data_IF_810347884797
#
_entry.id   IF_810347884797
#
_cell.length_a   1.000
_cell.length_b   1.000
_cell.length_c   1.000
_cell.angle_alpha   90.00
_cell.angle_beta   90.00
_cell.angle_gamma   90.00
#
_symmetry.space_group_name_H-M   'P 1'
#
loop_
_entity.id
_entity.type
_entity.pdbx_description
1 polymer ?
#
# COMPACT_ATOMS: atom_id res chain seq x y z
N UNK A 1 5.78 -22.04 23.07
CA UNK A 1 6.95 -22.87 23.32
C UNK A 1 7.55 -24.07 21.81
N UNK A 2 8.91 -23.79 22.31
CA UNK A 2 9.93 -24.62 21.15
C UNK A 2 9.23 -25.99 21.02
N UNK A 3 8.07 -26.83 22.17
CA UNK A 3 7.41 -27.77 21.55
C UNK A 3 5.99 -27.29 20.47
N UNK A 4 5.71 -26.72 20.30
CA UNK A 4 4.67 -25.95 19.21
C UNK A 4 5.52 -26.37 17.82
N UNK A 5 6.76 -24.97 17.62
CA UNK A 5 7.67 -24.74 16.70
C UNK A 5 7.85 -25.74 16.35
N UNK A 6 8.37 -26.79 16.84
CA UNK A 6 9.11 -28.62 16.54
C UNK A 6 7.84 -28.90 16.10
N UNK A 7 6.62 -29.15 16.42
CA UNK A 7 5.74 -29.77 15.79
C UNK A 7 4.86 -28.96 14.08
N UNK A 8 5.33 -28.00 14.26
CA UNK A 8 4.84 -27.13 12.81
C UNK A 8 6.14 -27.28 12.11
N UNK A 9 7.06 -27.50 12.20
CA UNK A 9 8.40 -27.66 11.85
C UNK A 9 8.58 -29.28 11.16
N UNK A 10 8.04 -29.90 12.29
CA UNK A 10 7.70 -31.56 11.69
C UNK A 10 6.31 -31.58 10.48
N UNK A 11 5.68 -30.89 10.73
CA UNK A 11 4.46 -31.03 10.09
C UNK A 11 5.40 -30.79 8.36
N UNK A 12 5.74 -29.59 8.50
CA UNK A 12 5.91 -29.11 7.22
C UNK A 12 6.71 -29.80 6.61
N UNK A 13 7.76 -30.24 7.41
CA UNK A 13 8.95 -31.32 6.53
C UNK A 13 8.06 -33.09 5.90
N UNK A 14 7.24 -32.87 6.90
CA UNK A 14 6.20 -34.24 6.20
C UNK A 14 5.15 -33.76 5.38
N UNK A 15 4.81 -32.98 4.92
CA UNK A 15 4.31 -32.12 3.51
C UNK A 15 5.11 -32.21 2.84
N UNK A 16 6.31 -31.57 2.64
CA UNK A 16 7.42 -31.66 1.78
C UNK A 16 7.85 -33.16 1.39
N UNK A 17 8.09 -33.84 1.90
CA UNK A 17 8.14 -34.93 1.97
C UNK A 17 6.95 -35.89 1.21
N UNK A 18 5.80 -35.74 1.34
CA UNK A 18 4.73 -35.93 0.86
C UNK A 18 4.76 -35.31 -0.89
N UNK A 19 4.90 -34.29 -0.76
CA UNK A 19 5.50 -33.65 -2.09
C UNK A 19 6.22 -34.19 -2.64
N UNK A 20 7.55 -34.80 -2.31
CA UNK A 20 8.67 -35.23 -3.05
C UNK A 20 8.19 -36.57 -3.23
N UNK A 21 7.40 -37.25 -2.64
CA UNK A 21 7.30 -38.95 -2.77
C UNK A 21 6.03 -38.11 -3.68
N UNK A 22 5.22 -37.60 -4.28
CA UNK A 22 4.48 -37.81 -5.50
C UNK A 22 5.29 -37.46 -6.75
N UNK A 23 5.99 -36.48 -6.33
CA UNK A 23 6.62 -36.18 -7.76
C UNK A 23 7.44 -37.21 -7.93
N UNK A 24 8.38 -37.93 -7.65
CA UNK A 24 9.27 -39.22 -7.44
C UNK A 24 8.39 -40.14 -8.10
N UNK A 25 7.35 -40.43 -7.62
CA UNK A 25 6.43 -41.64 -8.08
C UNK A 25 6.02 -41.34 -9.52
N UNK A 26 5.79 -40.48 -10.00
CA UNK A 26 5.11 -40.05 -11.36
C UNK A 26 6.37 -39.73 -12.20
N UNK A 27 7.74 -40.03 -11.48
CA UNK A 27 8.80 -40.08 -12.45
C UNK A 27 9.83 -41.46 -12.54
N UNK A 28 9.38 -42.42 -11.60
CA UNK A 28 9.14 -43.83 -11.84
C UNK A 28 8.66 -44.55 -12.39
N UNK A 29 7.47 -44.41 -13.01
CA UNK A 29 7.05 -45.04 -13.94
C UNK A 29 7.85 -45.42 -15.88
N UNK A 30 8.64 -44.62 -15.76
CA UNK A 30 9.15 -43.82 -17.95
C UNK A 30 10.32 -44.65 -17.45
N UNK A 31 10.50 -45.88 -16.53
CA UNK A 31 11.84 -46.51 -17.21
C UNK A 31 12.13 -47.91 -16.46
N UNK A 32 11.37 -48.95 -17.17
CA UNK A 32 11.72 -50.33 -17.08
C UNK A 32 10.81 -50.56 -17.98
N UNK A 33 11.55 -50.92 -19.32
CA UNK A 33 11.04 -51.81 -20.50
C UNK A 33 12.68 -52.99 -20.46
N UNK A 34 12.32 -53.97 -19.65
CA UNK A 34 12.85 -55.16 -19.94
C UNK A 34 12.24 -56.23 -20.55
N UNK A 35 12.95 -56.76 -21.11
CA UNK A 35 12.33 -58.24 -22.46
C UNK A 35 11.65 -59.21 -21.65
N UNK A 36 9.85 -59.88 -21.68
CA UNK A 36 9.84 -61.02 -21.40
C UNK A 36 8.56 -61.02 -21.09
N UNK A 37 7.68 -61.68 -22.30
CA UNK A 37 6.96 -62.58 -21.95
C UNK A 37 5.25 -61.82 -21.84
N UNK A 38 4.61 -62.36 -22.78
CA UNK A 38 3.12 -61.85 -22.82
C UNK A 38 2.56 -61.92 -21.20
N UNK A 39 2.39 -60.85 -20.78
CA UNK A 39 1.00 -60.91 -19.52
C UNK A 39 0.64 -59.61 -19.98
N UNK A 40 -0.29 -59.35 -21.35
CA UNK A 40 -1.20 -57.90 -21.10
C UNK A 40 -2.22 -57.83 -20.00
N UNK A 41 -1.47 -57.27 -18.82
CA UNK A 41 -2.60 -56.68 -18.11
C UNK A 41 -2.80 -55.64 -19.08
N UNK A 42 -4.31 -55.51 -18.76
CA UNK A 42 -4.93 -54.81 -19.51
C UNK A 42 -5.15 -53.66 -18.88
N UNK A 43 -4.07 -52.52 -18.54
CA UNK A 43 -4.28 -51.46 -17.51
C UNK A 43 -5.53 -50.72 -17.91
N UNK A 44 -6.51 -51.22 -17.02
CA UNK A 44 -7.85 -50.11 -17.23
C UNK A 44 -7.84 -48.67 -17.16
N UNK A 45 -7.77 -47.92 -18.06
CA UNK A 45 -7.44 -46.18 -17.63
C UNK A 45 -8.76 -46.14 -17.09
N UNK A 46 -8.25 -45.70 -15.42
CA UNK A 46 -9.29 -44.97 -14.81
C UNK A 46 -9.87 -43.67 -15.64
N UNK A 47 -10.77 -43.71 -15.63
CA UNK A 47 -11.47 -42.23 -15.73
C UNK A 47 -11.58 -41.46 -14.38
N UNK A 48 -10.99 -40.11 -14.83
CA UNK A 48 -11.12 -39.49 -13.39
C UNK A 48 -11.31 -37.71 -14.30
N UNK A 49 -12.62 -37.30 -14.15
CA UNK A 49 -13.03 -36.07 -14.68
C UNK A 49 -13.48 -35.05 -13.48
N UNK A 50 -13.34 -33.84 -13.94
CA UNK A 50 -14.13 -33.11 -13.33
C UNK A 50 -14.99 -32.01 -13.75
N UNK A 51 -16.05 -31.06 -13.08
CA UNK A 51 -17.19 -30.33 -13.92
C UNK A 51 -16.54 -29.54 -14.03
N UNK A 52 -15.65 -28.85 -14.02
CA UNK A 52 -14.56 -27.76 -14.05
C UNK A 52 -13.38 -27.63 -14.15
N UNK A 53 -12.68 -26.84 -14.92
CA UNK A 53 -11.31 -26.57 -14.88
C UNK A 53 -10.76 -24.86 -14.25
N UNK A 54 -11.62 -23.78 -13.60
CA UNK A 54 -11.50 -23.07 -13.51
C UNK A 54 -12.77 -22.30 -12.63
N UNK A 55 -11.99 -21.49 -11.50
CA UNK A 55 -13.03 -21.42 -10.51
C UNK A 55 -12.93 -19.36 -10.81
N UNK A 56 -14.02 -18.77 -10.70
CA UNK A 56 -13.46 -16.95 -10.21
C UNK A 56 -14.48 -16.77 -9.14
N UNK A 57 -13.77 -16.21 -8.37
CA UNK A 57 -14.46 -15.67 -6.77
C UNK A 57 -14.00 -14.13 -7.03
N UNK A 58 -15.22 -12.92 -6.39
CA UNK A 58 -15.20 -11.58 -6.38
C UNK A 58 -14.40 -11.52 -4.96
N UNK A 59 -13.83 -10.04 -5.05
CA UNK A 59 -13.13 -9.29 -3.91
C UNK A 59 -13.46 -9.83 -2.47
N UNK A 60 -14.96 -9.68 -2.13
CA UNK A 60 -15.10 -9.98 -1.41
C UNK A 60 -15.92 -11.46 -0.63
N UNK A 61 -15.41 -12.51 -1.34
CA UNK A 61 -15.83 -13.52 -1.88
C UNK A 61 -16.64 -14.13 -0.22
N UNK A 62 -17.95 -14.21 0.46
CA UNK A 62 -18.36 -15.02 1.33
C UNK A 62 -18.95 -16.15 0.03
N UNK A 63 -18.75 -16.56 -1.16
CA UNK A 63 -19.55 -17.70 -2.00
C UNK A 63 -18.44 -18.65 -1.80
N UNK A 64 -19.56 -19.84 -1.96
CA UNK A 64 -18.97 -21.21 -1.71
C UNK A 64 -19.04 -22.11 -3.15
N UNK A 65 -18.17 -22.27 -4.20
CA UNK A 65 -18.52 -22.88 -4.99
C UNK A 65 -18.01 -24.32 -5.08
N UNK A 66 -18.76 -25.05 -5.53
CA UNK A 66 -18.31 -26.55 -6.12
C UNK A 66 -17.52 -26.80 -7.28
N UNK A 67 -17.03 -28.55 -7.44
CA UNK A 67 -16.50 -28.87 -8.38
C UNK A 67 -16.55 -30.43 -8.03
N UNK A 68 -17.98 -31.03 -9.47
CA UNK A 68 -18.08 -32.30 -9.11
C UNK A 68 -16.67 -33.16 -9.32
N UNK A 69 -16.55 -34.28 -8.80
CA UNK A 69 -15.45 -35.23 -9.13
C UNK A 69 -16.07 -36.81 -9.83
N UNK A 70 -15.74 -37.08 -10.94
CA UNK A 70 -16.02 -38.24 -11.47
C UNK A 70 -14.96 -39.11 -11.36
N UNK A 71 -14.93 -40.54 -10.68
CA UNK A 71 -13.88 -41.50 -10.48
C UNK A 71 -14.66 -42.94 -10.15
N UNK A 72 -13.97 -43.85 -10.77
CA UNK A 72 -13.96 -44.94 -10.08
C UNK A 72 -13.08 -45.31 -8.58
N UNK A 73 -11.75 -44.87 -8.80
CA UNK A 73 -10.85 -44.76 -7.57
C UNK A 73 -10.60 -43.79 -6.78
N UNK A 74 -9.90 -44.15 -5.74
CA UNK A 74 -9.48 -43.06 -4.77
C UNK A 74 -9.17 -41.60 -5.32
N UNK A 75 -9.01 -40.65 -5.07
CA UNK A 75 -8.51 -39.40 -5.13
C UNK A 75 -8.00 -38.62 -3.97
N UNK A 76 -7.01 -37.89 -4.12
CA UNK A 76 -6.52 -36.74 -3.11
C UNK A 76 -6.49 -35.26 -4.13
N UNK A 77 -6.75 -33.79 -3.45
CA UNK A 77 -6.67 -33.09 -3.77
C UNK A 77 -5.56 -32.29 -3.09
N UNK A 78 -4.76 -31.84 -4.27
CA UNK A 78 -3.62 -30.87 -3.67
C UNK A 78 -3.66 -29.38 -3.82
N UNK A 79 -3.54 -27.99 -2.52
CA UNK A 79 -3.61 -26.98 -2.86
C UNK A 79 -1.78 -26.55 -3.39
N UNK A 80 -1.65 -25.53 -3.99
CA UNK A 80 -0.34 -25.19 -4.14
C UNK A 80 -0.23 -24.16 -3.35
N UNK A 81 0.98 -24.02 -3.29
CA UNK A 81 1.29 -22.92 -1.78
C UNK A 81 0.91 -21.40 -2.18
N UNK A 82 0.31 -20.62 -3.74
CA UNK A 82 -0.31 -19.66 -3.63
C UNK A 82 -1.47 -19.46 -3.18
N UNK A 83 -2.45 -20.95 -3.24
CA UNK A 83 -3.38 -20.90 -2.44
C UNK A 83 -3.49 -21.15 -0.71
N UNK A 84 -2.46 -21.65 -0.45
CA UNK A 84 -2.45 -22.56 1.42
C UNK A 84 -3.20 -21.27 2.24
N UNK A 85 -2.84 -20.40 1.74
CA UNK A 85 -3.15 -19.02 2.54
C UNK A 85 -5.17 -18.47 2.41
N UNK A 86 -4.98 -19.07 1.52
CA UNK A 86 -6.71 -18.29 1.21
C UNK A 86 -7.70 -19.12 0.71
N UNK A 87 -7.36 -20.20 0.23
CA UNK A 87 -7.98 -21.22 0.10
C UNK A 87 -8.82 -22.20 0.93
N UNK A 88 -10.10 -22.32 1.45
CA UNK A 88 -10.43 -23.46 1.65
C UNK A 88 -11.02 -24.89 1.06
N UNK A 89 -10.42 -25.69 0.77
CA UNK A 89 -11.17 -27.00 0.02
C UNK A 89 -11.47 -28.13 0.99
N UNK A 90 -12.45 -28.39 0.78
CA UNK A 90 -13.05 -29.76 1.27
C UNK A 90 -13.97 -30.44 0.65
N UNK A 91 -13.87 -32.11 0.61
CA UNK A 91 -12.92 -32.71 1.24
C UNK A 91 -11.45 -32.87 0.20
N UNK A 92 -10.61 -32.93 1.13
CA UNK A 92 -9.09 -32.67 0.47
C UNK A 92 -8.48 -34.57 -0.36
N UNK A 93 -9.22 -35.65 0.13
CA UNK A 93 -9.60 -37.06 -0.17
C UNK A 93 -11.10 -37.80 -0.67
N UNK A 94 -11.29 -38.57 -1.43
CA UNK A 94 -12.43 -39.22 -1.45
C UNK A 94 -12.22 -40.58 -2.81
N UNK A 95 -13.20 -41.32 -2.26
CA UNK A 95 -13.39 -42.57 -3.14
C UNK A 95 -14.72 -42.49 -4.23
N UNK A 96 -14.55 -42.89 -5.41
CA UNK A 96 -15.65 -43.29 -6.23
C UNK A 96 -15.66 -41.49 -6.87
N UNK A 97 -17.28 -41.32 -6.95
CA UNK A 97 -17.71 -39.51 -7.44
C UNK A 97 -18.02 -39.13 -6.06
N UNK A 98 -17.49 -37.92 -6.17
CA UNK A 98 -17.18 -36.67 -5.01
C UNK A 98 -17.69 -35.24 -5.25
N UNK A 99 -18.20 -34.57 -4.63
CA UNK A 99 -17.74 -33.25 -4.78
C UNK A 99 -16.67 -32.29 -3.91
N UNK A 100 -16.29 -31.06 -4.71
CA UNK A 100 -15.65 -30.47 -3.85
C UNK A 100 -16.25 -28.78 -3.47
N UNK A 101 -16.29 -28.86 -2.06
CA UNK A 101 -16.29 -27.39 -1.68
C UNK A 101 -15.16 -26.64 -1.36
N UNK A 102 -15.00 -25.66 -2.25
CA UNK A 102 -13.78 -24.46 -2.51
C UNK A 102 -14.53 -22.99 -1.63
N UNK A 103 -14.28 -22.32 -0.97
CA UNK A 103 -13.83 -21.17 -0.67
C UNK A 103 -12.54 -20.43 -0.60
N UNK A 104 -13.03 -19.06 -0.73
CA UNK A 104 -12.09 -18.39 -0.27
C UNK A 104 -12.62 -17.24 -0.04
N UNK A 105 -11.11 -16.93 1.50
CA UNK A 105 -11.13 -15.43 2.15
C UNK A 105 -10.90 -14.11 1.23
N UNK A 106 -11.73 -13.30 1.88
CA UNK A 106 -11.53 -12.01 1.39
C UNK A 106 -10.53 -11.49 0.89
N UNK A 107 -10.29 -11.01 -0.73
CA UNK A 107 -8.58 -10.44 -0.60
C UNK A 107 -8.81 -8.69 -0.56
N UNK A 108 -7.96 -8.42 -0.07
CA UNK A 108 -7.23 -7.11 0.68
C UNK A 108 -6.21 -7.03 -0.57
N UNK A 109 -5.89 -7.62 -1.56
CA UNK A 109 -5.11 -7.08 -2.68
C UNK A 109 -4.92 -7.33 -3.93
N UNK A 110 -4.14 -7.39 -4.61
CA UNK A 110 -4.19 -7.70 -5.61
C UNK A 110 -4.45 -8.58 -6.62
N UNK A 111 -5.29 -9.18 -7.70
CA UNK A 111 -5.64 -10.27 -8.07
C UNK A 111 -4.62 -11.02 -8.00
N UNK A 112 -5.76 -12.02 -7.27
CA UNK A 112 -4.30 -13.42 -6.93
C UNK A 112 -5.20 -14.85 -7.54
N UNK A 113 -4.17 -15.92 -7.75
CA UNK A 113 -4.56 -17.11 -8.56
C UNK A 113 -4.05 -18.46 -7.71
N UNK A 114 -4.03 -19.45 -7.54
CA UNK A 114 -3.72 -20.48 -6.61
C UNK A 114 -4.42 -21.77 -7.84
N UNK A 115 -3.68 -23.22 -8.10
CA UNK A 115 -3.79 -24.45 -8.56
C UNK A 115 -4.29 -25.29 -7.93
N UNK A 116 -5.82 -25.97 -8.11
CA UNK A 116 -6.00 -27.59 -7.37
C UNK A 116 -5.53 -28.34 -8.16
N UNK A 117 -4.69 -29.46 -7.66
CA UNK A 117 -4.25 -30.97 -8.46
C UNK A 117 -5.13 -31.97 -7.92
N UNK A 118 -5.81 -32.70 -8.96
CA UNK A 118 -6.61 -33.72 -8.40
C UNK A 118 -5.56 -35.09 -8.78
N UNK A 119 -5.26 -36.30 -8.60
CA UNK A 119 -4.50 -37.11 -8.43
C UNK A 119 -5.37 -38.27 -8.23
N UNK A 120 -6.42 -39.07 -9.18
CA UNK A 120 -7.02 -40.13 -8.69
C UNK A 120 -5.95 -41.47 -9.46
N UNK A 121 -5.85 -42.98 -8.29
CA UNK A 121 -5.22 -43.76 -8.78
C UNK A 121 -5.48 -44.64 -10.33
N UNK A 122 -4.26 -44.61 -11.17
CA UNK A 122 -4.11 -44.76 -12.30
C UNK A 122 -5.26 -43.82 -13.40
N UNK A 123 -5.19 -42.75 -13.23
CA UNK A 123 -6.08 -41.98 -13.80
C UNK A 123 -4.97 -40.39 -14.12
N UNK A 124 -4.68 -39.91 -15.37
CA UNK A 124 -4.28 -38.50 -15.52
C UNK A 124 -4.54 -37.23 -14.11
N UNK A 125 -3.83 -36.30 -14.08
CA UNK A 125 -3.88 -35.32 -13.21
C UNK A 125 -4.69 -34.47 -13.97
N UNK A 126 -5.63 -34.00 -13.10
CA UNK A 126 -6.80 -33.04 -13.25
C UNK A 126 -6.21 -31.50 -12.16
N UNK A 127 -6.50 -30.74 -13.12
CA UNK A 127 -6.25 -29.46 -12.41
C UNK A 127 -7.57 -28.19 -12.48
N UNK A 128 -7.25 -27.54 -11.51
CA UNK A 128 -8.13 -26.57 -11.45
C UNK A 128 -7.84 -25.42 -11.24
N UNK A 129 -7.57 -24.34 -12.46
CA UNK A 129 -7.40 -22.69 -11.93
C UNK A 129 -8.24 -21.83 -10.78
N UNK A 130 -8.09 -21.46 -9.75
CA UNK A 130 -8.69 -20.57 -9.03
C UNK A 130 -8.40 -19.34 -8.90
N UNK A 131 -8.91 -18.24 -9.24
CA UNK A 131 -8.86 -16.85 -9.69
C UNK A 131 -9.53 -16.41 -8.58
N UNK A 132 -8.69 -15.29 -7.79
CA UNK A 132 -9.81 -14.20 -7.12
C UNK A 132 -9.23 -12.77 -7.71
N UNK A 133 -10.49 -12.27 -7.55
CA UNK A 133 -10.54 -10.38 -8.16
C UNK A 133 -9.71 -9.70 -6.90
N UNK A 134 -8.93 -9.02 -7.60
CA UNK A 134 -8.07 -8.06 -6.59
C UNK A 134 -9.24 -7.15 -6.37
N UNK A 135 -8.53 -6.22 -5.54
CA UNK A 135 -9.29 -4.51 -5.55
C UNK A 135 -8.78 -3.89 -6.78
N UNK A 136 -9.50 -3.13 -7.34
CA UNK A 136 -9.53 -2.16 -8.84
C UNK A 136 -8.29 -1.45 -7.77
N UNK A 137 -7.18 -1.27 -8.40
CA UNK A 137 -6.29 0.31 -8.46
C UNK A 137 -6.72 1.48 -8.56
N UNK A 138 -6.61 2.84 -7.94
CA UNK A 138 -6.26 3.87 -8.56
C UNK A 138 -5.37 4.08 -9.75
N UNK A 139 -5.43 4.44 -11.18
CA UNK A 139 -4.21 4.72 -12.13
C UNK A 139 -4.57 5.95 -11.89
N UNK A 140 -3.95 7.09 -11.94
CA UNK A 140 -3.16 8.18 -12.89
C UNK A 140 -2.54 8.48 -14.04
N UNK A 141 -3.30 8.20 -14.91
CA UNK A 141 -2.33 8.63 -16.28
C UNK A 141 -1.98 10.40 -16.63
N UNK A 142 -1.81 11.06 -15.80
CA UNK A 142 -1.74 12.22 -16.11
C UNK A 142 -1.94 13.23 -17.15
N UNK A 143 -2.88 12.63 -18.18
CA UNK A 143 -3.19 13.48 -19.12
C UNK A 143 -4.26 14.36 -18.95
N UNK A 144 -5.18 14.49 -18.19
CA UNK A 144 -6.29 15.30 -17.75
C UNK A 144 -6.29 16.10 -16.04
N UNK A 145 -4.83 15.58 -15.51
CA UNK A 145 -4.33 15.64 -14.16
C UNK A 145 -5.91 15.46 -13.13
N UNK A 146 -6.65 14.78 -13.27
CA UNK A 146 -7.73 14.38 -12.65
C UNK A 146 -7.30 14.17 -11.57
N UNK A 147 -7.42 14.65 -10.02
CA UNK A 147 -7.14 13.78 -8.66
C UNK A 147 -5.52 14.30 -8.61
N UNK A 148 -4.54 15.46 -9.52
CA UNK A 148 -3.68 15.39 -9.33
C UNK A 148 -3.62 16.74 -9.39
N UNK A 149 -2.41 17.71 -8.60
CA UNK A 149 -2.09 18.78 -8.54
C UNK A 149 -0.63 18.80 -8.74
N UNK A 150 -0.30 19.59 -9.43
CA UNK A 150 1.21 20.67 -9.60
C UNK A 150 1.21 21.59 -8.94
N UNK A 151 2.46 21.13 -8.52
CA UNK A 151 3.20 22.06 -7.09
C UNK A 151 4.75 22.60 -7.51
N UNK A 152 5.60 23.51 -6.95
CA UNK A 152 6.71 24.12 -7.17
C UNK A 152 6.67 25.01 -8.34
N UNK A 153 5.28 25.39 -8.85
CA UNK A 153 5.64 26.16 -10.23
C UNK A 153 6.26 27.29 -9.88
N UNK A 154 6.96 28.03 -11.14
CA UNK A 154 7.56 29.35 -11.56
C UNK A 154 6.91 29.97 -12.86
N UNK A 155 6.53 30.85 -12.34
CA UNK A 155 6.10 31.98 -13.38
C UNK A 155 6.87 32.50 -14.61
N UNK A 156 6.24 32.02 -15.46
CA UNK A 156 6.54 32.47 -16.79
C UNK A 156 7.45 30.90 -17.53
N UNK A 157 7.36 29.57 -17.42
CA UNK A 157 7.93 28.56 -17.66
C UNK A 157 6.99 27.44 -17.14
N UNK A 158 6.51 26.62 -18.28
CA UNK A 158 5.59 25.51 -18.10
C UNK A 158 6.41 24.44 -18.41
N UNK A 159 7.05 23.52 -17.39
CA UNK A 159 8.09 22.86 -16.82
C UNK A 159 7.11 21.49 -16.61
N UNK A 160 5.75 21.01 -16.39
CA UNK A 160 4.98 20.36 -16.45
C UNK A 160 3.84 20.33 -17.64
N UNK A 161 4.35 18.64 -18.83
CA UNK A 161 3.40 19.00 -19.72
C UNK A 161 3.52 17.97 -19.73
N UNK A 162 2.11 17.59 -20.78
CA UNK A 162 1.74 16.27 -21.42
C UNK A 162 1.95 16.30 -22.61
N UNK A 163 2.66 15.17 -23.30
CA UNK A 163 3.90 14.74 -24.22
C UNK A 163 2.92 13.88 -25.04
N UNK A 164 3.37 13.57 -26.43
CA UNK A 164 2.68 12.45 -27.32
C UNK A 164 3.81 11.08 -26.79
N UNK A 165 3.33 9.92 -26.32
CA UNK A 165 4.65 8.91 -26.46
C UNK A 165 4.00 7.68 -26.36
N UNK A 166 4.28 6.45 -27.78
CA UNK A 166 3.69 5.45 -28.84
C UNK A 166 4.26 4.24 -27.45
N UNK A 167 5.02 4.53 -26.50
CA UNK A 167 5.53 3.49 -25.37
C UNK A 167 4.65 3.79 -24.01
N UNK A 168 4.00 4.80 -24.10
CA UNK A 168 3.29 5.10 -23.21
C UNK A 168 1.55 3.75 -23.15
N UNK A 169 1.31 3.50 -22.13
CA UNK A 169 0.06 2.87 -21.81
C UNK A 169 -1.53 3.78 -22.48
N UNK A 170 -1.59 4.82 -22.66
CA UNK A 170 -2.68 5.77 -23.05
C UNK A 170 -1.85 6.48 -24.07
N UNK A 171 -0.47 6.41 -24.39
CA UNK A 171 -0.17 6.99 -25.92
C UNK A 171 0.68 8.59 -25.21
N UNK A 172 0.48 8.76 -24.42
CA UNK A 172 0.80 10.44 -23.43
C UNK A 172 1.55 9.91 -22.00
N UNK A 173 2.86 10.86 -22.10
CA UNK A 173 3.56 11.05 -21.04
C UNK A 173 3.46 12.32 -20.60
N UNK A 174 3.28 12.18 -19.11
CA UNK A 174 3.95 13.54 -18.01
C UNK A 174 5.40 13.89 -18.61
N UNK A 175 5.80 14.81 -18.60
CA UNK A 175 6.65 15.48 -18.98
C UNK A 175 7.19 16.41 -17.74
N UNK A 176 8.09 16.13 -17.19
CA UNK A 176 8.33 17.36 -16.01
C UNK A 176 9.98 17.95 -16.25
N UNK A 177 10.61 18.65 -16.78
CA UNK A 177 11.96 19.21 -16.79
C UNK A 177 12.54 20.08 -15.55
N UNK A 178 13.69 20.52 -15.52
CA UNK A 178 14.41 21.48 -14.74
C UNK A 178 15.23 21.89 -15.56
N UNK A 179 15.82 23.11 -15.51
CA UNK A 179 16.57 23.90 -16.09
C UNK A 179 17.73 24.31 -15.94
N UNK A 180 18.70 24.11 -17.29
CA UNK A 180 19.98 23.98 -16.89
C UNK A 180 20.52 25.30 -15.34
N UNK A 181 21.62 25.39 -14.60
CA UNK A 181 22.11 26.47 -14.12
C UNK A 181 21.25 26.25 -12.81
N UNK A 182 19.81 26.21 -12.79
CA UNK A 182 18.75 26.13 -11.58
C UNK A 182 18.90 25.45 -10.57
N UNK A 183 20.14 26.08 -9.32
CA UNK A 183 20.25 25.59 -8.32
C UNK A 183 19.43 25.72 -7.07
N UNK A 184 18.80 24.45 -5.97
CA UNK A 184 18.61 24.86 -4.92
C UNK A 184 19.42 25.38 -3.65
N UNK A 185 19.38 26.38 -3.85
CA UNK A 185 19.83 26.91 -2.48
C UNK A 185 18.92 27.54 -1.80
N UNK A 186 18.06 26.91 -0.58
CA UNK A 186 16.75 27.70 -0.02
C UNK A 186 15.76 26.88 -0.65
N UNK A 187 14.92 28.16 -0.60
CA UNK A 187 13.73 27.90 -1.33
C UNK A 187 13.90 28.45 -3.03
N UNK A 188 15.00 28.87 -4.15
CA UNK A 188 14.78 29.33 -5.12
C UNK A 188 15.27 28.20 -6.03
N UNK A 189 15.42 27.17 -6.16
CA UNK A 189 15.46 26.22 -7.02
C UNK A 189 14.35 25.52 -7.61
N UNK A 190 14.78 24.87 -8.80
CA UNK A 190 13.44 24.41 -9.64
C UNK A 190 13.46 22.78 -9.29
N UNK A 191 12.02 23.09 -8.69
CA UNK A 191 11.70 21.82 -7.74
C UNK A 191 9.66 21.87 -8.18
N UNK A 192 9.92 20.93 -9.27
CA UNK A 192 8.37 20.69 -10.09
C UNK A 192 7.97 19.52 -9.89
N UNK A 193 6.78 19.39 -9.37
CA UNK A 193 6.38 17.98 -8.98
C UNK A 193 4.39 18.57 -8.86
N UNK A 194 4.02 16.57 -9.37
CA UNK A 194 2.77 16.11 -9.67
C UNK A 194 2.59 15.92 -8.59
N UNK A 195 1.70 15.74 -7.54
CA UNK A 195 1.02 15.03 -6.32
C UNK A 195 -0.42 14.35 -6.75
N UNK A 196 -0.61 13.47 -5.59
CA UNK A 196 -1.87 13.12 -5.79
C UNK A 196 -2.89 13.84 -4.85
N UNK A 197 -4.12 14.86 -4.72
CA UNK A 197 -4.89 15.24 -4.13
C UNK A 197 -5.58 14.04 -2.93
N UNK A 198 -5.42 13.22 -2.98
CA UNK A 198 -5.91 12.18 -2.55
C UNK A 198 -5.05 11.67 -1.46
N UNK A 199 -4.92 11.19 0.06
CA UNK A 199 -3.79 10.43 0.90
C UNK A 199 -4.17 9.18 0.40
N UNK A 200 -2.77 8.03 1.05
CA UNK A 200 -3.18 6.61 0.68
C UNK A 200 -2.64 6.03 1.80
N UNK A 201 -2.88 4.78 2.38
CA UNK A 201 -2.28 4.13 3.27
C UNK A 201 -2.05 2.62 2.56
N UNK A 202 -2.05 1.65 3.60
CA UNK A 202 -1.03 0.32 3.29
C UNK A 202 -1.69 -0.07 1.53
N UNK A 203 -0.63 0.03 0.57
CA UNK A 203 -0.94 -0.23 -0.10
C UNK A 203 0.60 -0.98 -0.96
N UNK A 204 0.19 -1.17 -2.95
CA UNK A 204 1.14 -0.90 -3.64
C UNK A 204 1.28 0.77 -4.61
N UNK A 205 2.56 0.93 -4.43
CA UNK A 205 2.33 2.15 -5.07
C UNK A 205 3.49 1.96 -6.23
N UNK A 206 3.23 2.06 -7.74
CA UNK A 206 3.75 1.90 -8.96
C UNK A 206 3.78 2.52 -9.54
N UNK A 207 5.04 3.56 -9.91
CA UNK A 207 5.05 4.60 -10.73
C UNK A 207 6.21 3.79 -12.68
N UNK A 208 5.67 4.05 -13.22
CA UNK A 208 6.07 3.96 -14.68
C UNK A 208 7.25 5.14 -15.39
N UNK A 209 8.30 5.28 -15.41
CA UNK A 209 8.86 6.23 -15.66
C UNK A 209 10.32 6.15 -16.84
N UNK A 210 10.61 6.72 -17.23
CA UNK A 210 11.62 6.67 -18.69
C UNK A 210 12.37 7.48 -17.90
N UNK A 211 13.73 7.04 -18.01
CA UNK A 211 15.01 7.74 -17.00
C UNK A 211 16.24 8.21 -17.76
N UNK A 212 16.10 9.16 -18.71
CA UNK A 212 17.21 9.85 -19.19
C UNK A 212 18.16 9.78 -18.76
N UNK A 213 19.48 9.49 -19.00
CA UNK A 213 20.85 10.81 -18.73
C UNK A 213 20.79 11.47 -18.64
N UNK A 214 21.13 11.96 -17.32
CA UNK A 214 21.39 13.68 -17.21
C UNK A 214 22.75 14.05 -17.12
N UNK A 215 22.93 15.54 -17.08
CA UNK A 215 23.94 15.95 -17.50
C UNK A 215 25.06 15.14 -16.42
N UNK A 216 26.28 14.75 -16.81
CA UNK A 216 26.81 14.04 -15.63
C UNK A 216 27.53 14.72 -14.60
N UNK A 217 26.90 14.37 -13.32
CA UNK A 217 26.91 14.83 -11.79
C UNK A 217 25.95 16.34 -11.83
N UNK A 218 25.08 16.68 -12.72
CA UNK A 218 24.20 17.52 -12.45
C UNK A 218 23.52 17.02 -10.95
N UNK A 219 23.19 17.63 -10.30
CA UNK A 219 22.46 18.48 -9.35
C UNK A 219 21.25 18.71 -9.18
N UNK A 220 20.55 17.27 -10.15
CA UNK A 220 19.21 17.06 -10.53
C UNK A 220 18.80 15.86 -10.35
N UNK A 221 17.44 15.58 -9.89
CA UNK A 221 16.91 14.23 -9.41
C UNK A 221 15.50 14.26 -9.99
N UNK A 222 15.38 13.04 -10.45
CA UNK A 222 13.75 12.54 -10.63
C UNK A 222 13.59 11.73 -9.21
N UNK A 223 11.96 12.38 -8.76
CA UNK A 223 10.92 12.11 -7.57
C UNK A 223 10.64 11.01 -8.16
N UNK A 224 10.58 9.69 -7.23
CA UNK A 224 8.97 9.01 -7.10
C UNK A 224 8.78 8.42 -5.64
N UNK A 225 7.89 9.38 -5.15
CA UNK A 225 7.94 9.38 -3.48
C UNK A 225 6.58 9.85 -3.05
N UNK A 226 6.47 8.93 -1.48
CA UNK A 226 5.41 9.23 -1.12
C UNK A 226 5.61 10.11 0.39
N UNK A 227 4.50 11.12 0.23
CA UNK A 227 4.78 12.21 1.42
C UNK A 227 3.81 12.42 1.95
N UNK A 228 4.06 12.36 3.34
CA UNK A 228 3.15 12.93 4.56
C UNK A 228 3.20 14.22 5.59
N UNK A 229 4.59 13.82 5.88
CA UNK A 229 5.24 15.35 6.78
C UNK A 229 7.12 15.06 6.29
N UNK A 230 7.90 15.87 7.20
CA UNK A 230 9.32 15.93 6.68
C UNK A 230 9.75 14.44 8.12
N UNK A 231 8.94 13.72 8.40
CA UNK A 231 8.95 12.86 9.56
C UNK A 231 8.69 11.60 8.68
N UNK A 232 7.86 11.00 7.88
CA UNK A 232 6.92 10.32 7.28
C UNK A 232 7.46 10.57 5.34
N UNK A 233 8.65 10.13 5.11
CA UNK A 233 8.76 10.44 3.62
C UNK A 233 9.47 9.67 3.16
N UNK A 234 9.31 8.50 2.09
CA UNK A 234 9.78 6.89 1.26
C UNK A 234 10.14 7.36 0.09
N UNK A 235 10.94 7.59 -0.11
CA UNK A 235 11.57 8.11 -1.63
C UNK A 235 12.49 6.85 -2.64
N UNK A 236 11.93 7.20 -3.88
CA UNK A 236 13.10 6.98 -4.79
C UNK A 236 13.36 8.38 -5.35
N UNK A 237 15.22 8.32 -5.22
CA UNK A 237 15.16 9.53 -6.26
C UNK A 237 16.51 9.43 -7.21
N UNK A 238 16.52 9.83 -8.13
CA UNK A 238 17.06 8.83 -8.83
C UNK A 238 18.17 10.42 -9.82
N UNK A 239 19.02 10.46 -10.00
CA UNK A 239 20.44 11.13 -10.28
C UNK A 239 21.12 10.90 -11.37
N UNK A 240 22.19 11.52 -11.45
CA UNK A 240 23.40 11.24 -12.05
C UNK A 240 24.65 10.73 -10.64
N UNK A 241 24.00 11.56 -9.47
CA UNK A 241 25.30 11.29 -8.62
C UNK A 241 26.54 11.97 -8.61
N UNK A 242 26.74 11.93 -7.01
CA UNK A 242 28.49 12.19 -7.12
C UNK A 242 29.25 11.79 -7.98
N UNK A 243 30.56 12.22 -8.36
CA UNK A 243 32.06 11.61 -9.12
C UNK A 243 31.90 10.37 -7.38
N UNK A 244 31.77 10.72 -6.55
CA UNK A 244 32.50 10.02 -5.56
C UNK A 244 31.57 8.70 -5.41
N UNK A 245 30.45 9.31 -5.59
CA UNK A 245 28.39 8.11 -5.23
C UNK A 245 28.99 6.58 -6.14
N UNK A 246 29.30 7.55 -7.51
CA UNK A 246 29.25 6.83 -8.93
C UNK A 246 30.48 5.85 -8.63
N UNK A 247 31.76 6.53 -7.81
CA UNK A 247 32.57 5.22 -7.73
C UNK A 247 32.67 4.27 -6.87
N UNK A 248 31.62 4.84 -5.40
CA UNK A 248 31.71 3.98 -4.65
C UNK A 248 30.12 2.35 -5.00
N UNK A 249 29.24 3.07 -5.84
CA UNK A 249 28.64 2.36 -6.88
C UNK A 249 28.93 1.39 -7.71
N UNK A 250 30.19 1.86 -8.34
CA UNK A 250 30.83 1.08 -9.60
C UNK A 250 29.65 1.19 -10.82
N UNK A 251 29.17 2.69 -10.40
CA UNK A 251 28.03 3.16 -11.56
C UNK A 251 28.98 3.17 -13.31
N UNK A 252 28.25 2.87 -14.47
CA UNK A 252 29.25 2.74 -15.35
C UNK A 252 28.87 4.24 -16.04
N UNK A 253 29.20 4.63 -17.51
CA UNK A 253 28.85 5.98 -18.06
C UNK A 253 27.34 6.13 -18.47
N UNK A 254 26.52 5.20 -18.73
CA UNK A 254 25.16 4.81 -18.91
C UNK A 254 24.02 4.20 -17.67
N UNK A 255 24.90 4.65 -16.49
CA UNK A 255 24.28 4.27 -15.48
C UNK A 255 23.60 5.80 -14.65
N UNK A 256 22.34 5.62 -14.42
CA UNK A 256 22.10 6.14 -13.41
C UNK A 256 21.93 5.93 -12.00
N UNK A 257 22.07 6.39 -10.84
CA UNK A 257 21.66 5.82 -9.55
C UNK A 257 20.35 6.07 -9.11
N UNK A 258 20.04 5.09 -8.42
CA UNK A 258 18.42 4.86 -7.86
C UNK A 258 19.25 5.17 -6.43
N UNK A 259 18.49 5.99 -5.79
CA UNK A 259 18.62 6.47 -3.75
C UNK A 259 17.40 6.12 -3.33
N UNK A 260 17.17 4.87 -2.74
CA UNK A 260 16.08 4.84 -1.71
C UNK A 260 15.92 5.23 -0.53
N UNK A 261 15.49 5.49 0.10
CA UNK A 261 15.43 6.72 1.14
C UNK A 261 13.90 6.77 1.91
N UNK A 262 14.23 6.29 3.31
CA UNK A 262 13.30 6.87 4.71
C UNK A 262 13.87 7.76 5.00
N UNK A 263 13.47 8.90 5.45
CA UNK A 263 13.81 10.36 5.88
C UNK A 263 14.05 10.18 7.18
N UNK A 264 13.56 9.82 7.74
CA UNK A 264 13.30 9.30 9.24
C UNK A 264 12.36 7.90 9.74
N UNK A 265 12.52 7.79 10.95
CA UNK A 265 11.76 6.65 12.10
C UNK A 265 11.33 4.76 10.83
N UNK A 266 12.72 4.69 10.69
CA UNK A 266 13.95 4.77 11.08
C UNK A 266 14.53 5.27 9.68
N UNK A 267 15.63 6.61 9.88
CA UNK A 267 16.49 7.01 8.77
C UNK A 267 17.25 5.84 7.64
N UNK A 268 17.38 6.00 6.42
CA UNK A 268 18.23 4.81 6.09
C UNK A 268 18.46 5.59 4.08
N UNK A 269 19.21 5.68 3.79
CA UNK A 269 19.52 6.30 1.95
C UNK A 269 20.53 5.07 1.48
N UNK A 270 20.52 4.95 0.54
CA UNK A 270 21.14 3.86 -0.19
C UNK A 270 21.57 3.48 -1.72
N UNK A 271 22.45 3.82 -2.13
CA UNK A 271 22.03 4.06 -3.65
C UNK A 271 22.22 2.75 -4.47
N UNK A 272 21.70 2.39 -5.67
CA UNK A 272 21.57 1.62 -6.72
C UNK A 272 21.64 1.98 -7.93
N UNK A 273 22.88 1.40 -8.50
CA UNK A 273 23.31 1.70 -10.39
C UNK A 273 21.91 1.29 -11.27
N UNK A 274 21.14 2.16 -11.60
CA UNK A 274 19.80 1.41 -13.00
C UNK A 274 20.49 1.88 -14.06
N UNK A 275 19.87 1.71 -15.55
CA UNK A 275 20.12 2.12 -16.78
C UNK A 275 19.26 3.42 -16.72
N UNK A 276 20.59 4.26 -17.13
CA UNK A 276 19.75 5.40 -18.32
C UNK A 276 19.42 5.24 -19.34
N UNK A 277 18.59 6.40 -20.46
CA UNK A 277 17.98 6.24 -21.21
C UNK A 277 16.96 4.82 -21.43
N UNK A 278 16.15 4.90 -20.30
CA UNK A 278 15.42 3.50 -20.17
C UNK A 278 13.82 3.32 -19.80
N UNK A 279 13.08 2.63 -20.34
CA UNK A 279 11.98 2.94 -18.79
C UNK A 279 12.17 1.94 -17.85
N UNK A 280 11.80 2.44 -16.34
CA UNK A 280 11.69 1.61 -15.25
C UNK A 280 10.48 1.65 -14.18
N UNK A 281 10.04 0.52 -14.12
CA UNK A 281 9.01 0.55 -13.04
C UNK A 281 9.43 0.69 -11.36
N UNK A 282 8.88 1.29 -10.88
CA UNK A 282 9.43 1.78 -9.36
C UNK A 282 8.06 1.30 -8.62
N UNK A 283 8.46 0.42 -7.44
CA UNK A 283 6.99 -0.19 -6.72
C UNK A 283 7.87 0.35 -5.63
N UNK A 284 7.06 0.56 -4.73
CA UNK A 284 7.01 0.88 -3.43
C UNK A 284 5.60 0.19 -2.43
N UNK A 285 5.91 -1.24 -1.79
CA UNK A 285 5.20 -1.34 -1.41
C UNK A 285 5.06 -1.47 0.07
N UNK A 286 3.67 -1.01 0.65
CA UNK A 286 3.34 -0.70 2.45
C UNK A 286 2.47 -1.46 2.56
N UNK A 287 2.82 -2.72 3.46
CA UNK A 287 2.21 -3.89 4.80
C UNK A 287 2.22 -3.41 5.85
N UNK A 288 0.96 -3.48 5.97
CA UNK A 288 0.68 -3.27 7.41
C UNK A 288 1.03 -4.53 8.28
N UNK A 289 1.79 -4.45 9.05
CA UNK A 289 2.23 -5.69 10.16
C UNK A 289 2.40 -5.13 11.85
N UNK A 290 1.33 -5.52 12.49
CA UNK A 290 1.15 -5.02 13.82
C UNK A 290 1.03 -3.19 14.13
N UNK A 291 -0.13 -2.81 13.68
CA UNK A 291 -0.33 -1.96 12.84
C UNK A 291 1.01 -0.47 12.34
N UNK A 292 2.24 -1.40 12.00
CA UNK A 292 3.25 -0.18 11.37
C UNK A 292 3.29 -1.17 10.09
N UNK A 293 4.04 -0.02 9.05
CA UNK A 293 3.86 -0.48 7.59
C UNK A 293 5.63 -1.28 7.83
N UNK A 294 5.74 -1.86 7.04
CA UNK A 294 6.59 -2.56 6.52
C UNK A 294 6.80 -2.09 5.03
N UNK A 295 8.05 -1.45 4.56
CA UNK A 295 7.78 -0.93 3.53
C UNK A 295 9.25 -1.65 2.85
N UNK A 296 8.76 -2.16 1.41
CA UNK A 296 9.73 -2.83 0.65
C UNK A 296 9.38 -1.68 -1.04
N UNK A 297 10.95 -1.22 -1.22
CA UNK A 297 11.71 -0.67 -2.17
C UNK A 297 11.93 -1.74 -3.75
N UNK A 298 11.62 -1.82 -4.86
CA UNK A 298 11.58 -2.56 -5.97
C UNK A 298 11.95 -1.70 -7.21
N UNK A 299 12.86 -2.07 -8.06
CA UNK A 299 12.73 -1.82 -9.70
C UNK A 299 12.88 -2.52 -10.24
N UNK A 300 12.03 -2.75 -11.27
CA UNK A 300 11.77 -3.74 -12.69
C UNK A 300 11.59 -5.05 -11.64
N UNK A 301 11.08 -5.54 -10.64
CA UNK A 301 10.60 -6.60 -9.55
C UNK A 301 11.70 -6.51 -8.90
N UNK A 302 13.40 -6.11 -8.88
CA UNK A 302 14.24 -6.37 -8.16
C UNK A 302 14.03 -5.72 -6.84
N UNK A 303 13.80 -6.47 -5.99
CA UNK A 303 13.97 -5.44 -4.58
C UNK A 303 15.19 -4.77 -3.92
N UNK A 304 15.21 -4.09 -3.72
CA UNK A 304 16.75 -2.94 -3.16
C UNK A 304 16.42 -3.16 -1.95
N UNK A 305 15.21 -2.53 -1.02
CA UNK A 305 15.09 -2.38 0.19
C UNK A 305 14.31 -2.63 1.05
N UNK A 306 14.37 -3.61 2.09
CA UNK A 306 12.83 -3.80 3.05
C UNK A 306 13.41 -2.85 4.29
N UNK A 307 12.46 -2.24 5.04
CA UNK A 307 12.52 -2.09 6.46
C UNK A 307 11.35 -1.84 7.22
N UNK A 308 10.97 -2.14 8.16
CA UNK A 308 10.55 -2.10 9.02
C UNK A 308 10.10 -0.53 9.42
N UNK A 309 9.22 0.10 9.62
CA UNK A 309 9.11 1.36 9.85
C UNK A 309 8.59 1.61 11.19
N UNK A 310 9.22 2.74 11.82
CA UNK A 310 8.11 2.77 13.48
C UNK A 310 7.09 3.42 13.42
N UNK A 311 6.48 3.96 12.40
CA UNK A 311 4.95 4.11 12.15
C UNK A 311 4.27 2.96 11.31
N UNK A 312 2.73 3.77 11.62
CA UNK A 312 1.83 2.94 10.24
C UNK A 312 0.43 3.60 9.77
N UNK A 313 -0.67 2.93 10.57
CA UNK A 313 -1.89 2.94 10.09
C UNK A 313 -2.20 4.87 10.59
N UNK A 314 -1.58 5.46 11.08
CA UNK A 314 -1.42 7.28 11.19
C UNK A 314 -1.01 7.76 9.93
N UNK A 315 -0.29 6.80 9.43
CA UNK A 315 0.12 7.92 8.22
C UNK A 315 -0.54 7.58 6.64
N UNK A 316 -0.75 8.52 6.12
CA UNK A 316 -1.63 8.50 4.64
C UNK A 316 -0.48 9.69 3.71
N UNK A 317 -0.58 8.57 2.89
CA UNK A 317 0.73 9.73 1.77
C UNK A 317 -0.07 10.23 0.83
N UNK A 318 0.65 11.07 0.45
CA UNK A 318 0.54 11.62 -1.34
C UNK A 318 1.24 10.73 -1.95
N UNK A 319 1.48 10.72 -3.11
CA UNK A 319 2.01 9.98 -3.98
C UNK A 319 2.48 11.21 -4.72
N UNK A 320 3.85 11.01 -5.39
CA UNK A 320 4.55 12.61 -5.91
C UNK A 320 5.49 11.89 -6.89
N UNK A 321 4.92 12.53 -7.91
CA UNK A 321 6.12 12.65 -9.45
C UNK A 321 6.95 14.00 -9.51
N UNK A 322 8.12 14.07 -9.32
CA UNK A 322 8.86 15.45 -9.70
C UNK A 322 10.15 15.07 -10.37
N UNK A 323 10.59 16.59 -11.12
CA UNK A 323 11.83 16.38 -11.28
C UNK A 323 12.30 17.92 -10.78
N UNK A 324 13.48 17.87 -10.19
CA UNK A 324 14.07 18.56 -8.96
C UNK A 324 15.37 18.75 -9.25
N UNK A 325 16.16 19.98 -9.38
CA UNK A 325 17.51 20.56 -8.55
C UNK A 325 17.72 20.45 -7.43
N UNK A 326 18.54 19.56 -6.93
CA UNK A 326 18.83 19.29 -5.79
C UNK A 326 20.27 19.46 -5.24
N UNK A 327 20.65 20.36 -4.38
CA UNK A 327 22.20 20.03 -3.82
C UNK A 327 22.77 19.05 -3.69
N UNK A 328 22.13 17.77 -3.19
CA UNK A 328 23.03 16.88 -2.63
C UNK A 328 23.12 15.55 -3.96
N UNK A 329 22.57 15.79 -4.70
CA UNK A 329 22.06 15.05 -5.85
C UNK A 329 23.06 14.38 -6.97
N UNK A 330 24.31 15.32 -7.22
CA UNK A 330 24.99 15.80 -7.90
C UNK A 330 26.85 16.75 -7.41
N UNK A 331 27.42 16.98 -8.11
CA UNK A 331 29.08 17.95 -7.83
C UNK A 331 28.58 19.87 -7.83
N UNK A 332 27.66 19.84 -9.30
CA UNK A 332 27.64 21.10 -9.85
C UNK A 332 26.15 21.36 -10.32
N UNK A 333 26.17 22.33 -10.20
CA UNK A 333 24.44 23.29 -10.86
C UNK A 333 24.85 22.20 -12.05
N UNK A 334 23.24 22.15 -12.88
CA UNK A 334 22.90 21.08 -13.58
C UNK A 334 23.37 21.91 -14.78
N UNK A 335 24.11 21.40 -16.10
CA UNK A 335 24.69 21.70 -16.95
C UNK A 335 23.96 21.69 -17.83
N UNK A 336 22.77 20.98 -18.20
CA UNK A 336 21.65 21.35 -19.15
C UNK A 336 20.21 20.88 -18.70
N UNK A 337 18.84 21.25 -19.25
CA UNK A 337 17.87 20.85 -18.84
C UNK A 337 17.86 19.23 -19.20
N UNK A 338 17.61 18.87 -17.52
CA UNK A 338 17.15 17.62 -17.08
C UNK A 338 15.50 17.19 -17.00
N UNK A 339 15.00 15.94 -17.23
CA UNK A 339 13.64 16.01 -17.28
C UNK A 339 13.38 13.93 -17.17
N UNK A 340 12.30 13.83 -16.90
CA UNK A 340 11.45 12.65 -16.37
C UNK A 340 10.58 12.17 -17.57
N UNK A 341 9.70 11.25 -17.83
CA UNK A 341 9.00 11.00 -18.78
C UNK A 341 7.84 9.67 -17.57
N UNK A 342 6.79 10.21 -17.12
CA UNK A 342 6.27 9.15 -16.48
C UNK A 342 4.56 8.94 -17.12
N UNK A 343 4.67 7.85 -17.23
CA UNK A 343 3.58 6.81 -18.02
C UNK A 343 2.41 6.89 -16.89
N UNK A 344 2.39 6.40 -15.50
CA UNK A 344 1.47 6.18 -15.22
C UNK A 344 1.72 6.18 -13.29
N UNK A 345 1.07 6.48 -12.43
CA UNK A 345 1.67 6.36 -11.05
C UNK A 345 0.04 5.19 -10.91
N UNK A 346 0.17 4.12 -10.21
CA UNK A 346 -1.22 3.37 -10.12
C UNK A 346 -0.71 3.14 -8.37
N UNK A 347 -1.83 2.62 -7.23
CA UNK A 347 -1.83 2.23 -6.14
C UNK A 347 -3.36 1.39 -6.14
N UNK A 348 -2.71 0.33 -5.43
CA UNK A 348 -3.51 -0.70 -5.42
C UNK A 348 -3.63 -0.65 -3.40
N UNK A 349 -4.52 -0.59 -2.66
CA UNK A 349 -4.60 -1.03 -1.34
C UNK A 349 -4.47 -2.05 -1.31
N UNK A 350 -3.64 -2.57 0.30
CA UNK A 350 -3.74 -4.13 0.79
C UNK A 350 -4.53 -4.12 1.65
N UNK A 351 -4.87 -2.60 2.46
CA UNK A 351 -5.78 -2.75 3.31
C UNK A 351 -6.95 -2.26 3.43
N UNK A 352 -8.31 -2.93 2.82
CA UNK A 352 -9.43 -1.85 2.80
C UNK A 352 -10.15 -1.27 3.94
N UNK A 353 -9.72 -1.37 4.96
CA UNK A 353 -10.01 -0.36 6.43
C UNK A 353 -9.10 0.93 6.66
N UNK A 354 -8.28 0.86 5.44
CA UNK A 354 -7.84 2.64 5.56
C UNK A 354 -8.07 3.12 4.18
N UNK A 355 -9.34 3.62 4.72
CA UNK A 355 -10.07 4.67 3.34
C UNK A 355 -8.67 5.68 3.22
N UNK A 356 -8.89 5.96 1.58
CA UNK A 356 -8.08 7.16 1.26
C UNK A 356 -8.84 8.23 2.13
N UNK A 357 -8.13 9.54 2.14
CA UNK A 357 -8.01 10.60 2.42
C UNK A 357 -8.20 11.73 1.48
N UNK A 358 -9.58 12.18 0.85
CA UNK A 358 -9.79 12.69 -0.19
C UNK A 358 -9.31 14.44 0.53
N UNK A 359 -9.08 15.17 -0.36
CA UNK A 359 -8.60 16.67 -0.26
C UNK A 359 -9.77 16.88 -0.29
N UNK A 360 -9.88 17.89 1.13
CA UNK A 360 -11.41 18.40 1.45
C UNK A 360 -12.29 17.47 2.04
N UNK A 361 -12.27 16.38 1.74
CA UNK A 361 -13.08 15.55 3.42
C UNK A 361 -12.80 14.87 4.71
N UNK A 362 -13.55 15.37 5.55
CA UNK A 362 -12.38 14.68 6.66
C UNK A 362 -12.05 13.70 6.75
N UNK A 363 -11.16 13.15 7.73
CA UNK A 363 -10.77 11.58 7.56
C UNK A 363 -12.29 10.85 7.99
N UNK A 364 -12.39 9.53 7.18
CA UNK A 364 -13.22 8.56 7.77
C UNK A 364 -13.81 8.75 9.30
N UNK A 365 -14.66 8.97 10.17
CA UNK A 365 -14.78 9.02 11.36
C UNK A 365 -14.42 7.47 11.91
N UNK A 366 -13.51 7.49 12.69
CA UNK A 366 -13.26 5.81 13.07
C UNK A 366 -14.68 5.18 13.29
N UNK A 367 -14.25 3.91 13.62
CA UNK A 367 -15.74 2.91 13.68
C UNK A 367 -15.46 2.63 14.98
N UNK A 368 -16.24 3.56 15.82
CA UNK A 368 -16.01 3.90 17.29
C UNK A 368 -17.28 3.92 18.26
N UNK A 369 -17.68 3.70 19.82
CA UNK A 369 -19.04 4.05 20.05
C UNK A 369 -18.98 5.44 20.29
N UNK A 370 -20.07 6.35 19.59
CA UNK A 370 -20.43 7.46 19.87
C UNK A 370 -20.64 7.38 21.22
N UNK A 371 -19.89 8.83 22.21
CA UNK A 371 -20.75 8.72 23.75
C UNK A 371 -21.26 10.24 23.15
N UNK A 372 -21.89 10.94 23.41
CA UNK A 372 -22.85 11.84 23.73
C UNK A 372 -23.20 12.23 25.11
N UNK A 373 -22.30 13.54 25.13
CA UNK A 373 -22.79 14.27 26.78
C UNK A 373 -23.77 15.19 26.77
N UNK A 374 -25.25 15.21 26.84
CA UNK A 374 -25.93 16.76 26.63
C UNK A 374 -26.00 17.12 28.43
N UNK A 375 -26.39 18.12 28.70
CA UNK A 375 -26.23 18.73 29.50
C UNK A 375 -27.99 19.32 29.41
N UNK A 376 -28.65 17.83 29.30
CA UNK A 376 -30.46 18.68 28.78
C UNK A 376 -30.89 18.40 30.81
N UNK A 377 -30.07 17.96 31.60
CA UNK A 377 -31.09 17.40 33.03
C UNK A 377 -30.47 18.92 33.66
N UNK A 378 -31.71 19.18 34.11
CA UNK A 378 -31.10 21.07 34.98
C UNK A 378 -30.14 20.44 36.49
N UNK A 379 -29.12 21.00 36.73
CA UNK A 379 -28.68 21.25 37.63
C UNK A 379 -27.54 20.21 37.95
N UNK A 380 -26.94 19.34 37.07
CA UNK A 380 -26.32 18.73 37.62
C UNK A 380 -25.40 17.82 35.95
N UNK A 381 -23.76 18.27 36.45
CA UNK A 381 -23.02 18.09 36.00
C UNK A 381 -22.90 16.30 35.19
N UNK A 382 -23.03 15.77 34.19
CA UNK A 382 -23.06 14.38 33.96
C UNK A 382 -21.95 13.46 35.24
N UNK A 383 -22.11 11.96 35.47
CA UNK A 383 -21.85 11.29 36.34
C UNK A 383 -20.06 11.10 36.00
N UNK A 384 -19.12 11.14 36.24
CA UNK A 384 -17.62 11.26 36.24
C UNK A 384 -16.71 12.47 35.94
N UNK A 385 -18.19 13.71 35.52
CA UNK A 385 -17.05 15.13 35.50
C UNK A 385 -16.49 15.33 36.40
N UNK A 386 -15.59 16.20 36.43
CA UNK A 386 -14.95 17.27 37.10
C UNK A 386 -15.46 18.46 37.31
N UNK A 387 -16.38 19.47 37.98
CA UNK A 387 -17.24 20.50 38.07
C UNK A 387 -16.33 21.48 38.62
N UNK A 388 -16.13 22.96 38.48
CA UNK A 388 -15.45 23.29 39.34
C UNK A 388 -16.34 25.02 38.51
N UNK A 389 -17.46 25.45 39.21
CA UNK A 389 -18.11 26.63 39.28
C UNK A 389 -19.10 26.58 37.59
N UNK A 390 -19.37 25.41 37.07
CA UNK A 390 -19.89 25.27 35.83
C UNK A 390 -21.85 24.87 36.77
N UNK A 391 -22.82 25.39 35.89
CA UNK A 391 -23.83 25.35 36.19
C UNK A 391 -24.44 24.73 35.04
N UNK A 392 -25.87 23.97 35.43
CA UNK A 392 -25.99 24.05 34.18
C UNK A 392 -28.03 24.19 34.33
N UNK A 393 -28.09 24.75 33.51
CA UNK A 393 -29.59 25.52 33.14
C UNK A 393 -30.26 26.05 31.70
N UNK A 394 -31.40 25.45 31.67
CA UNK A 394 -32.05 25.52 30.34
C UNK A 394 -31.60 24.59 29.12
N UNK A 395 -30.83 23.62 29.31
CA UNK A 395 -30.27 22.47 28.49
C UNK A 395 -28.82 23.08 28.05
N UNK A 396 -28.12 23.80 29.17
CA UNK A 396 -27.19 23.90 28.60
C UNK A 396 -25.70 24.26 29.80
N UNK A 397 -24.58 23.72 29.93
CA UNK A 397 -23.29 24.11 30.13
C UNK A 397 -23.17 25.32 30.86
N UNK A 398 -23.11 26.42 31.53
CA UNK A 398 -22.75 28.13 31.83
C UNK A 398 -21.70 27.71 32.85
N UNK A 399 -20.87 28.69 31.98
CA UNK A 399 -19.75 29.56 32.62
C UNK A 399 -19.66 30.31 32.94
N UNK A 400 -20.17 30.75 34.05
CA UNK A 400 -19.99 32.42 34.43
C UNK A 400 -19.06 33.20 34.33
N UNK A 401 -17.19 32.90 34.89
CA UNK A 401 -16.12 33.34 35.08
C UNK A 401 -15.26 32.85 34.61
N UNK A 402 -14.40 33.56 34.46
CA UNK A 402 -13.10 33.24 33.57
C UNK A 402 -11.77 31.96 34.43
N UNK A 403 -12.75 31.49 35.47
CA UNK A 403 -11.86 30.93 36.09
C UNK A 403 -12.81 29.40 36.32
N UNK A 404 -14.08 29.20 35.53
CA UNK A 404 -14.98 28.38 35.87
C UNK A 404 -14.46 27.38 34.94
N UNK A 405 -14.36 25.74 35.00
CA UNK A 405 -13.99 25.05 33.80
C UNK A 405 -14.86 23.49 34.22
N UNK A 406 -15.18 23.14 33.39
CA UNK A 406 -15.79 21.14 33.50
C UNK A 406 -15.26 20.87 32.95
N UNK A 407 -14.31 19.17 33.26
CA UNK A 407 -13.55 18.11 32.59
C UNK A 407 -14.37 16.85 32.27
N UNK A 408 -14.71 16.51 31.11
CA UNK A 408 -14.76 15.18 30.98
C UNK A 408 -14.06 14.13 31.71
N UNK A 409 -15.26 13.12 32.19
CA UNK A 409 -13.87 11.87 32.18
C UNK A 409 -12.84 11.09 31.54
N UNK A 410 -11.57 11.13 31.61
CA UNK A 410 -10.71 10.27 30.39
C UNK A 410 -11.61 9.65 29.27
N UNK A 411 -11.23 10.28 28.26
CA UNK A 411 -11.40 9.60 26.86
C UNK A 411 -10.41 9.37 26.14
N UNK A 412 -10.62 8.57 25.21
CA UNK A 412 -9.59 8.10 24.28
C UNK A 412 -9.25 8.42 23.28
N UNK A 413 -8.39 7.87 21.91
CA UNK A 413 -8.24 8.84 20.83
C UNK A 413 -9.53 8.69 20.22
N UNK A 414 -10.21 10.05 19.63
CA UNK A 414 -11.20 9.86 18.72
C UNK A 414 -11.57 11.40 18.54
N UNK A 415 -12.83 11.33 17.36
CA UNK A 415 -13.26 12.94 16.91
C UNK A 415 -13.85 13.33 18.23
N UNK A 416 -13.97 14.59 18.78
CA UNK A 416 -14.58 15.06 19.60
C UNK A 416 -14.92 16.37 18.99
N UNK A 417 -16.60 16.64 19.21
CA UNK A 417 -17.54 17.58 18.93
C UNK A 417 -18.26 18.14 20.05
N UNK A 418 -17.83 19.99 20.26
CA UNK A 418 -18.30 20.38 20.99
C UNK A 418 -19.37 21.45 20.16
N UNK A 419 -20.57 21.91 20.98
CA UNK A 419 -21.82 23.15 20.85
C UNK A 419 -21.94 23.84 21.42
N UNK A 420 -21.36 24.91 21.18
CA UNK A 420 -21.24 26.08 22.14
C UNK A 420 -22.01 27.37 21.24
N UNK A 421 -22.74 27.57 21.99
CA UNK A 421 -23.94 29.02 21.78
C UNK A 421 -22.61 29.88 22.63
N UNK A 422 -22.66 30.98 21.76
CA UNK A 422 -21.42 32.41 21.97
C UNK A 422 -22.08 33.42 22.32
N UNK A 423 -22.83 34.47 23.23
CA UNK A 423 -23.54 35.01 23.39
C UNK A 423 -22.79 36.40 22.87
N UNK A 424 -23.35 37.34 22.78
CA UNK A 424 -22.90 38.72 21.79
C UNK A 424 -21.80 39.16 22.73
N UNK A 425 -20.22 39.22 22.64
CA UNK A 425 -19.07 39.92 22.94
C UNK A 425 -19.47 41.65 23.30
N UNK A 426 -19.09 41.97 24.32
CA UNK A 426 -19.03 43.68 24.64
C UNK A 426 -17.48 43.99 23.92
N UNK A 427 -17.58 45.10 23.50
CA UNK A 427 -15.94 45.60 22.93
C UNK A 427 -14.77 45.65 23.88
N UNK A 428 -13.56 45.03 24.19
CA UNK A 428 -12.84 44.84 24.85
C UNK A 428 -12.67 43.70 25.37
N UNK A 429 -13.52 42.35 25.74
CA UNK A 429 -13.47 41.29 25.71
C UNK A 429 -12.34 40.41 25.24
N UNK A 430 -12.39 39.66 25.94
CA UNK A 430 -11.19 38.62 24.90
C UNK A 430 -11.32 37.34 24.54
N UNK A 431 -12.38 36.65 25.85
CA UNK A 431 -11.97 35.44 25.78
C UNK A 431 -13.67 35.24 26.49
N UNK A 432 -14.31 34.24 25.80
CA UNK A 432 -15.83 34.03 26.26
C UNK A 432 -16.10 32.48 26.57
N UNK A 433 -15.57 31.51 25.64
CA UNK A 433 -15.29 30.30 25.70
C UNK A 433 -14.11 29.52 24.71
N UNK A 434 -14.03 28.29 25.51
CA UNK A 434 -13.15 27.48 24.68
C UNK A 434 -13.62 25.88 25.06
N UNK A 435 -13.65 24.96 24.39
CA UNK A 435 -12.62 24.11 24.47
C UNK A 435 -11.24 23.31 24.52
N UNK A 436 -10.69 22.39 25.53
CA UNK A 436 -9.59 22.26 25.90
C UNK A 436 -9.32 20.78 25.77
N UNK A 437 -8.74 19.98 24.99
CA UNK A 437 -8.31 18.71 25.35
C UNK A 437 -7.09 18.46 25.92
N UNK A 438 -7.05 17.90 27.40
CA UNK A 438 -5.85 17.83 27.63
C UNK A 438 -5.12 16.52 27.66
N UNK A 439 -4.32 16.37 26.75
CA UNK A 439 -3.55 15.09 27.13
C UNK A 439 -2.52 15.05 27.46
N UNK A 440 -2.33 13.87 27.78
CA UNK A 440 -0.97 13.28 28.70
C UNK A 440 0.35 13.03 27.86
N UNK A 441 0.33 12.99 26.35
CA UNK A 441 0.93 12.11 25.23
C UNK A 441 -0.02 12.74 23.76
N UNK A 442 0.37 13.81 23.47
CA UNK A 442 0.12 14.14 22.37
C UNK A 442 0.88 14.28 20.91
N UNK A 443 0.42 13.23 20.16
CA UNK A 443 0.39 13.52 18.40
C UNK A 443 -0.87 14.49 18.34
N UNK A 444 -0.56 15.63 17.40
CA UNK A 444 -1.57 16.94 16.93
C UNK A 444 -2.58 17.11 16.69
N UNK A 445 -3.24 17.47 17.17
CA UNK A 445 -4.96 17.56 17.18
C UNK A 445 -5.12 18.96 16.55
N UNK A 446 -5.51 18.84 15.23
CA UNK A 446 -5.78 20.43 14.60
C UNK A 446 -7.14 20.56 15.16
N UNK A 447 -7.41 22.07 15.58
CA UNK A 447 -8.15 22.24 16.09
C UNK A 447 -8.64 23.60 14.68
N UNK A 448 -9.55 23.35 14.27
CA UNK A 448 -10.40 24.37 12.88
C UNK A 448 -10.77 25.43 14.08
N UNK A 449 -10.44 26.76 13.59
CA UNK A 449 -10.94 28.01 14.23
C UNK A 449 -12.40 28.03 13.70
N UNK A 450 -13.78 28.24 13.84
CA UNK A 450 -15.16 28.44 13.59
C UNK A 450 -14.56 29.80 12.51
N UNK A 451 -14.96 29.64 10.95
CA UNK A 451 -15.28 30.74 10.36
C UNK A 451 -15.87 31.88 10.58
N UNK A 452 -15.36 33.32 10.66
CA UNK A 452 -16.04 34.21 11.36
C UNK A 452 -17.23 34.55 10.16
N UNK A 453 -18.25 34.57 10.24
CA UNK A 453 -19.40 35.23 9.21
C UNK A 453 -18.65 37.07 9.61
N UNK A 454 -18.74 37.49 8.31
CA UNK A 454 -18.67 38.55 7.94
C UNK A 454 -19.67 39.43 8.37
#
# INVERSE_FOLDING_TARGET
SEFEELNETIKTIIMKLRYLYLAIGVLCNASLVSCGDSFKEKTEIVACGISTNALTFGVSSTEVQTVDITSEAAWEVAVDQAGGNWLTVSPLEGTGNGTLTIAADKNNGPKRSATLTIAAKGAELRTITVIQDGYKGTIYNYGDFTGLQKTGLVAGINPITIVDNDECEDGKALRIYTRAGEEYEGTNGDRFKVQTTTQFGSGRYEWRIYVPKFGMNDRASIGAFLYFDDGHELDFEICSGTAADRAAHSAGPDDMLCLVTSQANPFFSEFTPIKGDAWHTFVLDLKLENKKYLAEWSVDGKVLKRAQLDYGEEAYFRAISSVENLYGMGDHAATQENYALFDYLEYVPYDYSMKPIIEGQLPPEPEGTTVKWDFEEAGFVPVGWTNNGGTIADGSLNLSNGNNFVYSPEVGAGKYTWEIDVPLVGVGEKWLAGGNIAATNLSLIHISEPTRPY
#
